data_IF_235806494647
#
_entry.id   IF_235806494647
#
_cell.length_a   1.000
_cell.length_b   1.000
_cell.length_c   1.000
_cell.angle_alpha   90.00
_cell.angle_beta   90.00
_cell.angle_gamma   90.00
#
_symmetry.space_group_name_H-M   'P 1'
#
loop_
_entity.id
_entity.type
_entity.pdbx_description
1 polymer ?
#
# COMPACT_ATOMS: atom_id res chain seq x y z
N UNK A 1 -7.58 13.55 77.98
CA UNK A 1 -7.39 12.94 76.86
C UNK A 1 -7.90 13.01 75.85
N UNK A 2 -7.13 13.85 74.71
CA UNK A 2 -7.54 14.11 73.73
C UNK A 2 -7.67 13.62 72.32
N UNK A 3 -8.35 12.86 71.78
CA UNK A 3 -8.20 12.24 70.34
C UNK A 3 -8.49 12.66 69.41
N UNK A 4 -7.30 12.62 68.52
CA UNK A 4 -6.92 13.48 67.24
C UNK A 4 -7.26 12.65 66.41
N UNK A 5 -8.18 12.59 65.57
CA UNK A 5 -8.83 11.49 64.15
C UNK A 5 -8.15 12.22 62.91
N UNK A 6 -6.85 11.19 62.35
CA UNK A 6 -6.61 12.02 61.25
C UNK A 6 -7.18 11.19 60.27
N UNK A 7 -7.73 12.21 59.40
CA UNK A 7 -8.79 11.60 57.99
C UNK A 7 -7.64 12.21 57.10
N UNK A 8 -7.27 10.65 56.77
CA UNK A 8 -6.72 9.95 55.12
C UNK A 8 -7.74 10.49 54.41
N UNK A 9 -7.12 11.74 53.56
CA UNK A 9 -7.96 11.99 52.23
C UNK A 9 -7.42 11.10 50.87
N UNK A 10 -7.77 9.86 50.36
CA UNK A 10 -7.44 9.25 49.62
C UNK A 10 -7.87 9.80 48.43
N UNK A 11 -6.52 10.63 47.27
CA UNK A 11 -6.97 11.37 46.25
C UNK A 11 -6.38 10.04 45.38
N UNK A 12 -7.60 9.50 44.88
CA UNK A 12 -8.12 8.84 43.38
C UNK A 12 -7.64 9.90 41.70
N UNK A 13 -6.33 9.49 41.95
CA UNK A 13 -6.03 9.76 40.07
C UNK A 13 -7.15 8.51 39.37
N UNK A 14 -7.91 9.35 38.85
CA UNK A 14 -8.45 8.87 37.46
C UNK A 14 -7.48 9.14 35.97
N UNK A 15 -6.87 8.46 36.30
CA UNK A 15 -6.16 8.43 34.60
C UNK A 15 -7.52 7.91 33.84
N UNK A 16 -8.15 8.86 32.74
CA UNK A 16 -8.54 9.80 32.24
C UNK A 16 -7.70 8.91 30.99
N UNK A 17 -7.56 7.99 30.18
CA UNK A 17 -7.17 7.23 28.62
C UNK A 17 -8.24 8.26 28.18
N UNK A 18 -7.57 9.43 27.40
CA UNK A 18 -8.38 10.00 26.28
C UNK A 18 -8.58 8.99 25.10
N UNK A 19 -9.28 8.30 24.97
CA UNK A 19 -9.67 7.35 23.87
C UNK A 19 -10.24 8.73 22.82
N UNK A 20 -8.84 9.20 21.85
CA UNK A 20 -8.95 9.60 21.38
C UNK A 20 -9.18 9.35 19.61
N UNK A 21 -10.98 9.23 19.41
CA UNK A 21 -11.74 8.93 18.81
C UNK A 21 -11.83 9.74 17.57
N UNK A 22 -11.18 9.05 16.44
CA UNK A 22 -11.29 9.25 15.02
C UNK A 22 -12.19 9.38 14.62
N UNK A 23 -13.31 9.28 15.48
CA UNK A 23 -15.34 9.33 14.95
C UNK A 23 -16.00 10.29 14.02
N UNK A 24 -15.28 11.62 13.91
CA UNK A 24 -15.46 12.49 12.97
C UNK A 24 -14.31 12.88 11.41
N UNK A 25 -13.36 12.29 11.33
CA UNK A 25 -12.63 12.77 10.53
C UNK A 25 -12.40 11.91 9.11
N UNK A 26 -13.01 12.39 8.47
CA UNK A 26 -12.84 11.99 6.72
C UNK A 26 -11.23 12.07 6.39
N UNK A 27 -10.83 11.27 5.58
CA UNK A 27 -9.50 11.22 4.96
C UNK A 27 -9.58 10.53 3.94
N UNK A 28 -8.50 10.89 3.17
CA UNK A 28 -8.89 10.67 1.57
C UNK A 28 -7.44 9.87 1.21
N UNK A 29 -7.49 9.06 0.45
CA UNK A 29 -6.68 7.85 0.46
C UNK A 29 -6.36 8.03 -1.46
N UNK A 30 -5.26 8.02 -1.79
CA UNK A 30 -4.72 8.19 -3.33
C UNK A 30 -3.62 7.41 -3.64
N UNK A 31 -4.07 6.26 -4.24
CA UNK A 31 -3.68 5.20 -4.66
C UNK A 31 -3.20 5.06 -5.85
N UNK A 32 -1.53 5.30 -6.25
CA UNK A 32 -0.70 5.28 -7.32
C UNK A 32 -0.08 4.12 -8.04
N UNK A 33 -0.02 3.99 -9.13
CA UNK A 33 0.20 2.77 -9.81
C UNK A 33 0.46 2.34 -11.31
N UNK A 34 0.15 1.16 -11.74
CA UNK A 34 -0.29 0.35 -12.92
C UNK A 34 -1.62 -0.69 -12.77
N UNK A 35 -1.45 -1.30 -13.77
CA UNK A 35 -2.57 -2.59 -14.11
C UNK A 35 -2.71 -3.12 -12.66
N UNK A 36 -1.71 -3.31 -11.79
CA UNK A 36 -1.90 -3.82 -10.35
C UNK A 36 -2.71 -2.95 -9.33
N UNK A 37 -2.71 -1.67 -9.42
CA UNK A 37 -3.13 -0.61 -8.80
C UNK A 37 -4.46 -0.39 -9.09
N UNK A 38 -4.92 -0.79 -10.61
CA UNK A 38 -6.09 -0.07 -11.71
C UNK A 38 -7.27 -1.35 -10.88
N UNK A 39 -6.87 -2.29 -11.03
CA UNK A 39 -7.28 -3.52 -10.70
C UNK A 39 -7.60 -3.93 -12.27
N UNK A 40 -6.78 -4.46 -12.79
CA UNK A 40 -7.08 -5.04 -14.51
C UNK A 40 -8.10 -6.10 -14.48
N UNK A 41 -8.91 -6.63 -15.13
CA UNK A 41 -9.95 -7.62 -15.14
C UNK A 41 -10.22 -8.11 -13.87
N UNK A 42 -10.70 -7.30 -12.79
CA UNK A 42 -11.29 -7.42 -12.10
C UNK A 42 -12.40 -6.44 -11.94
N UNK A 43 -13.49 -6.25 -10.98
CA UNK A 43 -14.30 -5.16 -10.55
C UNK A 43 -13.72 -4.33 -9.23
N UNK A 44 -14.05 -2.88 -9.81
CA UNK A 44 -13.59 -1.79 -8.81
C UNK A 44 -13.73 -2.09 -7.32
N UNK A 45 -14.45 -2.64 -6.85
CA UNK A 45 -14.94 -3.00 -5.28
C UNK A 45 -14.19 -4.20 -5.20
N UNK A 46 -13.32 -4.96 -6.10
CA UNK A 46 -12.53 -6.04 -5.91
C UNK A 46 -10.79 -5.52 -5.82
N UNK A 47 -10.66 -4.34 -6.02
CA UNK A 47 -9.30 -3.76 -6.32
C UNK A 47 -8.97 -3.51 -4.71
N UNK A 48 -7.33 -3.92 -4.94
CA UNK A 48 -7.00 -3.83 -3.19
C UNK A 48 -7.14 -2.09 -2.64
N UNK A 49 -7.17 -1.22 -3.46
CA UNK A 49 -7.61 0.32 -2.63
C UNK A 49 -8.95 0.21 -1.65
N UNK A 50 -9.36 -0.42 -2.52
CA UNK A 50 -11.04 -0.01 -2.57
C UNK A 50 -11.18 -1.44 -1.32
N UNK A 51 -10.85 -2.44 -1.66
CA UNK A 51 -10.85 -3.26 -0.25
C UNK A 51 -10.04 -3.26 1.11
N UNK A 52 -8.90 -1.91 0.71
CA UNK A 52 -8.52 -1.66 2.41
C UNK A 52 -9.47 -0.78 2.86
N UNK A 53 -9.97 0.57 1.94
CA UNK A 53 -10.73 1.34 2.60
C UNK A 53 -11.85 0.75 3.13
N UNK A 54 -12.38 -0.58 2.58
CA UNK A 54 -13.30 -1.24 3.14
C UNK A 54 -13.13 -1.43 4.57
N UNK A 55 -12.02 -2.60 4.65
CA UNK A 55 -11.54 -3.15 6.05
C UNK A 55 -11.52 -2.35 6.59
N UNK A 56 -10.84 -1.37 6.57
CA UNK A 56 -10.53 0.28 7.56
C UNK A 56 -11.82 0.64 8.14
N UNK A 57 -12.74 0.77 6.95
CA UNK A 57 -14.05 1.31 7.26
C UNK A 57 -14.86 0.98 8.43
N UNK A 58 -14.52 -0.85 8.41
CA UNK A 58 -15.65 -1.68 8.86
C UNK A 58 -15.44 -1.96 10.67
N UNK A 59 -14.14 -1.18 10.87
CA UNK A 59 -13.72 -0.75 12.23
C UNK A 59 -13.84 0.47 12.44
N UNK A 60 -13.39 1.76 11.76
CA UNK A 60 -12.96 3.02 12.19
C UNK A 60 -13.98 4.02 11.30
N UNK A 61 -14.62 4.02 10.08
CA UNK A 61 -14.99 4.68 9.09
C UNK A 61 -14.47 5.71 8.89
N UNK A 62 -13.32 6.13 9.06
CA UNK A 62 -12.05 6.95 8.77
C UNK A 62 -12.01 7.35 7.27
N UNK A 63 -12.26 6.84 6.14
CA UNK A 63 -11.97 6.60 4.42
C UNK A 63 -12.97 6.80 4.11
N UNK A 64 -13.51 8.45 3.58
CA UNK A 64 -13.94 8.83 3.05
C UNK A 64 -14.16 8.79 1.57
N UNK A 65 -12.89 8.83 0.80
CA UNK A 65 -12.64 8.73 -0.46
C UNK A 65 -11.43 7.88 -0.95
N UNK A 66 -11.39 7.52 -1.82
CA UNK A 66 -10.15 6.70 -2.63
C UNK A 66 -10.01 7.20 -4.14
N UNK A 67 -9.06 8.05 -4.28
CA UNK A 67 -8.52 8.50 -5.56
C UNK A 67 -7.27 7.54 -6.04
N UNK A 68 -7.98 6.81 -7.21
CA UNK A 68 -6.46 6.03 -8.13
C UNK A 68 -6.11 6.80 -9.15
N UNK A 69 -4.65 6.82 -9.56
CA UNK A 69 -4.15 7.11 -10.59
C UNK A 69 -2.92 6.24 -11.18
N UNK A 70 -3.70 5.17 -11.69
CA UNK A 70 -2.85 4.39 -12.72
C UNK A 70 -3.95 4.00 -13.69
N UNK A 71 -2.87 3.10 -14.43
CA UNK A 71 -3.28 2.63 -15.95
C UNK A 71 -2.30 1.33 -16.15
N UNK A 72 -3.55 0.24 -16.79
CA UNK A 72 -2.30 -0.71 -17.28
C UNK A 72 -1.28 -0.57 -18.36
N UNK A 73 -0.21 -0.90 -18.28
CA UNK A 73 0.56 -0.85 -19.15
C UNK A 73 1.33 0.20 -18.32
N UNK A 74 1.23 0.90 -17.38
CA UNK A 74 2.50 2.14 -17.27
C UNK A 74 3.91 2.01 -16.69
N UNK A 75 4.86 2.33 -17.25
CA UNK A 75 6.01 2.62 -16.48
C UNK A 75 6.10 3.74 -15.43
N UNK A 76 7.25 3.91 -14.56
CA UNK A 76 7.30 4.48 -13.66
C UNK A 76 7.78 6.03 -14.56
N UNK A 77 8.37 6.68 -15.55
CA UNK A 77 7.97 7.13 -16.64
C UNK A 77 6.63 7.83 -16.76
N UNK A 78 6.00 7.12 -17.07
CA UNK A 78 4.16 7.35 -17.39
C UNK A 78 3.28 8.27 -16.10
N UNK A 79 3.48 7.36 -15.49
CA UNK A 79 3.42 7.84 -13.79
C UNK A 79 3.89 9.36 -13.34
N UNK A 80 5.00 9.17 -13.79
CA UNK A 80 5.78 10.71 -12.85
C UNK A 80 4.91 12.04 -14.09
N UNK A 81 4.99 11.55 -15.12
CA UNK A 81 4.43 12.79 -16.51
C UNK A 81 3.24 12.97 -16.22
N UNK A 82 2.13 11.80 -15.83
CA UNK A 82 0.91 12.02 -15.00
C UNK A 82 0.44 12.66 -14.15
N UNK A 83 1.87 12.76 -13.09
CA UNK A 83 1.60 13.59 -11.30
C UNK A 83 1.96 14.80 -11.79
N UNK A 84 2.71 15.35 -12.67
CA UNK A 84 3.39 16.71 -13.22
C UNK A 84 1.89 17.90 -12.46
N UNK A 85 1.19 17.82 -12.90
CA UNK A 85 -0.38 18.63 -12.27
C UNK A 85 -0.63 18.57 -11.32
N UNK A 86 -0.67 17.32 -10.46
CA UNK A 86 -0.49 17.14 -9.08
C UNK A 86 -1.30 18.03 -8.11
N UNK A 87 -1.37 18.71 -7.46
CA UNK A 87 -1.87 19.50 -6.31
C UNK A 87 -2.47 19.41 -5.01
N UNK A 88 -2.87 18.34 -4.42
CA UNK A 88 -3.52 18.05 -3.36
C UNK A 88 -3.08 17.27 -2.36
N UNK A 89 -2.88 17.18 -1.14
CA UNK A 89 -2.70 16.61 -0.05
C UNK A 89 -3.78 15.46 0.33
N UNK A 90 -3.02 14.03 0.44
CA UNK A 90 -3.91 13.32 1.23
C UNK A 90 -3.19 12.60 2.49
N UNK A 91 -4.48 11.89 3.27
CA UNK A 91 -4.32 11.34 4.33
C UNK A 91 -3.48 10.18 4.44
N UNK A 92 -3.71 9.08 3.29
CA UNK A 92 -3.25 7.79 3.33
C UNK A 92 -2.58 8.25 1.44
N UNK A 93 -1.34 7.55 1.48
CA UNK A 93 -1.08 7.23 -0.18
C UNK A 93 0.09 5.69 -0.38
N UNK A 94 -0.29 5.39 -1.48
CA UNK A 94 0.19 3.93 -1.68
C UNK A 94 0.88 3.72 -3.25
N UNK A 95 1.88 3.21 -3.54
CA UNK A 95 2.67 3.44 -4.64
C UNK A 95 3.08 1.68 -4.90
N UNK A 96 2.33 1.12 -5.95
CA UNK A 96 2.91 -0.34 -7.01
C UNK A 96 3.02 0.46 -8.13
N UNK A 97 4.62 0.03 -8.55
CA UNK A 97 4.63 0.41 -9.62
C UNK A 97 5.59 -0.27 -10.14
N UNK A 98 6.21 -0.31 -11.28
CA UNK A 98 7.47 -0.86 -11.71
C UNK A 98 7.65 -2.64 -12.55
N UNK A 99 6.40 -3.04 -12.63
CA UNK A 99 6.57 -4.58 -13.43
C UNK A 99 6.77 -4.48 -15.20
N UNK A 100 5.82 -3.34 -15.78
CA UNK A 100 6.04 -3.05 -16.98
C UNK A 100 7.35 -2.56 -17.05
N UNK A 101 8.41 -1.62 -16.43
CA UNK A 101 9.86 -1.58 -16.25
C UNK A 101 10.67 -3.05 -16.71
N UNK A 102 10.26 -3.89 -15.43
CA UNK A 102 10.96 -5.26 -15.80
C UNK A 102 10.90 -5.36 -17.17
N UNK A 103 9.06 -5.87 -17.59
CA UNK A 103 9.18 -6.58 -18.57
C UNK A 103 9.54 -5.75 -20.04
N UNK A 104 9.37 -4.77 -20.01
CA UNK A 104 10.17 -3.88 -21.41
C UNK A 104 11.78 -3.92 -21.40
N UNK A 105 12.29 -4.27 -19.86
CA UNK A 105 13.92 -4.69 -19.93
C UNK A 105 14.56 -3.33 -19.97
N UNK A 106 13.57 -2.34 -19.27
CA UNK A 106 14.35 -1.05 -18.65
C UNK A 106 15.11 -0.93 -18.09
N UNK A 107 16.60 -0.13 -17.96
CA UNK A 107 17.81 -0.19 -16.91
C UNK A 107 17.66 -0.36 -15.49
N UNK A 108 18.04 -1.36 -14.80
CA UNK A 108 17.79 -0.60 -13.38
C UNK A 108 18.19 0.70 -13.03
N UNK A 109 19.33 1.13 -13.23
CA UNK A 109 20.01 2.42 -12.64
C UNK A 109 18.84 3.56 -13.17
N UNK A 110 17.99 3.42 -14.46
CA UNK A 110 17.12 4.28 -14.69
C UNK A 110 15.75 4.04 -13.99
N UNK A 111 15.83 2.84 -13.79
CA UNK A 111 14.20 2.55 -12.77
C UNK A 111 14.38 2.68 -11.29
N UNK A 112 15.50 2.74 -10.59
CA UNK A 112 16.27 3.15 -9.33
C UNK A 112 15.90 5.08 -9.53
N UNK A 113 16.40 5.88 -10.10
CA UNK A 113 15.67 7.22 -9.89
C UNK A 113 14.17 7.32 -10.39
N UNK A 114 13.36 6.73 -10.85
CA UNK A 114 12.59 7.13 -11.64
C UNK A 114 11.62 6.64 -10.49
N UNK A 115 12.12 5.71 -9.60
CA UNK A 115 11.22 4.97 -8.60
C UNK A 115 11.16 6.00 -7.08
N UNK A 116 12.55 6.62 -6.77
CA UNK A 116 12.78 7.46 -5.79
C UNK A 116 11.85 8.77 -6.21
N UNK A 117 12.18 9.20 -7.21
CA UNK A 117 11.13 9.98 -7.72
C UNK A 117 9.85 10.17 -7.38
N UNK A 118 9.40 9.17 -7.73
CA UNK A 118 8.02 8.90 -7.65
C UNK A 118 7.74 8.91 -6.22
N UNK A 119 8.65 8.10 -5.08
CA UNK A 119 8.50 8.21 -3.85
C UNK A 119 8.23 9.15 -3.38
N UNK A 120 9.26 10.20 -3.50
CA UNK A 120 9.42 11.61 -3.48
C UNK A 120 8.11 11.94 -3.35
N UNK A 121 7.65 11.89 -4.68
CA UNK A 121 6.45 12.67 -4.31
C UNK A 121 5.50 11.98 -4.32
N UNK A 122 5.39 10.40 -3.89
CA UNK A 122 4.23 10.29 -2.71
C UNK A 122 4.05 10.52 -1.85
N UNK A 123 5.44 10.98 -0.80
CA UNK A 123 5.86 11.67 0.38
C UNK A 123 5.42 13.35 0.43
N UNK A 124 5.67 13.79 -1.06
CA UNK A 124 4.81 15.20 -0.95
C UNK A 124 3.47 15.54 -1.19
N UNK A 125 2.53 14.29 -1.81
CA UNK A 125 1.22 13.99 -1.56
C UNK A 125 0.24 13.75 -0.51
N UNK A 126 1.46 13.60 0.65
CA UNK A 126 1.28 12.95 1.87
C UNK A 126 0.88 14.23 2.71
N UNK A 127 -0.19 14.32 3.74
CA UNK A 127 0.01 15.30 4.64
C UNK A 127 0.83 14.95 6.10
N UNK A 128 1.40 13.13 5.66
CA UNK A 128 2.22 12.33 7.04
C UNK A 128 2.79 11.97 6.02
N UNK A 129 4.36 11.09 6.14
CA UNK A 129 5.08 10.56 5.52
C UNK A 129 4.75 9.35 6.10
N UNK A 130 4.38 9.15 7.41
CA UNK A 130 4.15 8.07 7.90
C UNK A 130 3.14 7.61 7.37
N UNK A 131 1.67 7.83 6.78
CA UNK A 131 0.80 7.53 6.00
C UNK A 131 0.97 6.94 4.57
N UNK A 132 2.86 6.97 3.79
CA UNK A 132 2.61 6.63 2.89
C UNK A 132 3.30 5.02 2.97
N UNK A 133 2.97 4.21 1.96
CA UNK A 133 3.43 3.14 2.01
C UNK A 133 3.60 2.49 0.43
N UNK A 134 4.44 1.86 0.37
CA UNK A 134 4.98 0.77 -0.86
C UNK A 134 4.56 -0.76 -0.61
N UNK A 135 3.66 -1.60 -1.77
CA UNK A 135 3.74 -2.69 -2.07
C UNK A 135 4.86 -3.73 -2.86
N UNK A 136 5.41 -4.42 -3.02
CA UNK A 136 6.02 -5.11 -3.65
C UNK A 136 5.43 -5.29 -5.28
N UNK A 137 6.11 -5.73 -6.06
CA UNK A 137 5.73 -6.02 -7.80
C UNK A 137 5.38 -7.46 -7.60
N UNK A 138 4.22 -7.86 -8.03
CA UNK A 138 4.01 -9.33 -7.96
C UNK A 138 5.00 -9.95 -9.04
N UNK A 139 4.77 -11.26 -8.77
CA UNK A 139 5.42 -12.25 -9.70
C UNK A 139 4.28 -12.61 -10.79
N UNK A 140 4.61 -12.01 -12.11
CA UNK A 140 3.57 -13.02 -12.87
C UNK A 140 4.50 -13.74 -13.85
N UNK A 141 5.90 -14.24 -13.51
CA UNK A 141 6.61 -15.62 -14.14
C UNK A 141 5.60 -17.03 -13.62
N UNK A 142 4.92 -16.88 -12.34
CA UNK A 142 4.27 -17.65 -12.16
C UNK A 142 3.07 -18.44 -12.61
N UNK A 143 2.26 -17.44 -13.81
CA UNK A 143 1.24 -17.20 -13.84
C UNK A 143 1.00 -18.02 -15.64
N UNK A 144 -0.10 -18.34 -15.61
CA UNK A 144 -0.43 -18.97 -17.34
C UNK A 144 0.39 -18.10 -18.39
N UNK A 145 0.01 -16.77 -18.53
CA UNK A 145 0.90 -15.91 -19.23
C UNK A 145 2.47 -15.85 -19.05
N UNK A 146 2.82 -16.05 -17.49
CA UNK A 146 4.56 -16.23 -17.59
C UNK A 146 5.38 -17.21 -18.04
N UNK A 147 4.43 -18.59 -17.59
CA UNK A 147 4.57 -19.93 -18.33
C UNK A 147 5.19 -20.18 -19.45
N UNK A 148 5.25 -19.43 -20.56
CA UNK A 148 5.68 -19.60 -22.13
C UNK A 148 7.24 -18.28 -22.02
N UNK A 149 7.95 -18.18 -20.80
CA UNK A 149 8.93 -17.20 -21.06
C UNK A 149 9.98 -17.74 -19.62
N UNK A 150 10.90 -17.19 -19.92
CA UNK A 150 11.83 -17.51 -19.12
C UNK A 150 11.40 -17.32 -17.61
N UNK A 151 10.91 -17.89 -16.98
CA UNK A 151 10.24 -17.52 -15.35
C UNK A 151 11.74 -17.73 -14.23
N UNK A 152 12.82 -18.02 -14.87
CA UNK A 152 13.57 -17.75 -13.62
C UNK A 152 14.12 -16.32 -13.66
N UNK A 153 14.31 -15.86 -15.01
CA UNK A 153 14.98 -14.70 -15.26
C UNK A 153 13.62 -13.35 -14.87
N UNK A 154 12.47 -13.84 -14.97
CA UNK A 154 11.37 -12.65 -14.46
C UNK A 154 11.79 -12.81 -13.05
N UNK A 155 11.61 -13.94 -12.39
CA UNK A 155 11.70 -14.70 -10.89
C UNK A 155 13.32 -13.53 -10.53
N UNK A 156 14.35 -13.41 -10.69
CA UNK A 156 15.41 -12.57 -10.72
C UNK A 156 15.19 -11.22 -10.52
N UNK A 157 14.84 -11.10 -11.94
CA UNK A 157 14.16 -9.53 -11.86
C UNK A 157 13.42 -9.24 -11.10
N UNK A 158 11.84 -9.17 -10.99
CA UNK A 158 11.11 -8.96 -10.11
C UNK A 158 11.61 -9.07 -8.61
N UNK A 159 12.89 -9.73 -8.43
CA UNK A 159 13.52 -9.72 -6.83
C UNK A 159 14.26 -8.46 -7.00
N UNK A 160 15.23 -8.09 -8.19
CA UNK A 160 15.86 -7.12 -8.31
C UNK A 160 14.99 -5.52 -8.00
N UNK A 161 14.30 -5.61 -8.77
CA UNK A 161 13.15 -4.05 -8.85
C UNK A 161 12.40 -4.11 -7.35
N UNK A 162 12.47 -5.00 -6.80
CA UNK A 162 11.53 -4.74 -5.67
C UNK A 162 12.75 -4.98 -4.28
N UNK A 163 14.18 -5.41 -4.62
CA UNK A 163 15.08 -4.90 -3.55
C UNK A 163 15.12 -3.36 -3.82
N UNK A 164 15.11 -2.47 -5.03
CA UNK A 164 15.13 -1.33 -4.87
C UNK A 164 14.56 -0.73 -4.66
N UNK A 165 13.06 -1.34 -4.95
CA UNK A 165 11.57 -0.31 -3.74
C UNK A 165 11.99 -0.57 -2.31
N UNK A 166 12.23 -1.49 -1.97
CA UNK A 166 12.53 -1.63 -0.35
C UNK A 166 13.76 -0.80 0.26
N UNK A 167 15.05 -0.73 -0.58
CA UNK A 167 16.22 -0.06 -0.27
C UNK A 167 15.82 1.19 0.01
N UNK A 168 15.26 2.17 -1.10
CA UNK A 168 14.76 3.14 -1.51
C UNK A 168 13.33 3.72 -0.48
N UNK A 169 12.39 2.55 -0.21
CA UNK A 169 11.59 3.05 0.69
C UNK A 169 12.09 2.84 2.21
N UNK A 170 13.15 1.74 2.94
CA UNK A 170 14.05 2.31 3.99
C UNK A 170 14.67 3.71 4.16
N UNK A 171 15.63 3.97 2.88
CA UNK A 171 16.01 5.60 2.75
C UNK A 171 15.19 6.29 3.46
N UNK A 172 13.83 6.35 3.10
CA UNK A 172 12.84 7.29 3.46
C UNK A 172 12.20 7.10 4.87
N UNK A 173 12.27 6.21 5.27
CA UNK A 173 11.97 6.10 6.23
C UNK A 173 10.06 5.71 5.93
N UNK A 174 9.89 5.03 4.81
CA UNK A 174 8.40 4.86 4.65
C UNK A 174 8.03 2.96 4.43
N UNK A 175 7.10 3.11 4.86
CA UNK A 175 6.45 1.38 4.95
C UNK A 175 6.69 0.25 3.42
N UNK A 176 7.17 -0.32 3.86
CA UNK A 176 6.93 -1.38 2.44
C UNK A 176 6.59 -2.66 2.83
N UNK A 177 5.67 -3.07 2.29
CA UNK A 177 4.88 -3.98 2.11
C UNK A 177 5.57 -5.73 1.07
N UNK A 178 6.08 -6.46 1.19
CA UNK A 178 6.14 -7.27 0.68
C UNK A 178 5.10 -8.47 0.48
N UNK A 179 4.16 -7.89 -1.18
CA UNK A 179 2.91 -8.83 -1.51
C UNK A 179 3.23 -10.00 -2.47
N UNK A 180 4.53 -9.95 -3.24
CA UNK A 180 5.28 -10.79 -4.00
C UNK A 180 5.16 -12.25 -3.63
N UNK A 181 5.29 -12.44 -2.09
CA UNK A 181 5.75 -14.10 -2.05
C UNK A 181 4.16 -14.71 -1.81
N UNK A 182 3.22 -13.79 -1.73
CA UNK A 182 1.43 -13.92 -2.47
C UNK A 182 1.09 -14.09 -3.93
N UNK A 183 1.78 -13.26 -4.66
CA UNK A 183 1.41 -13.44 -6.23
C UNK A 183 1.94 -14.68 -6.49
N UNK A 184 3.09 -15.20 -5.80
CA UNK A 184 3.75 -16.30 -6.19
C UNK A 184 2.52 -17.86 -5.60
N UNK A 185 1.86 -17.90 -4.76
CA UNK A 185 0.70 -18.84 -4.63
C UNK A 185 0.17 -19.59 -5.80
N UNK A 186 0.18 -18.40 -6.86
CA UNK A 186 -0.68 -18.60 -8.01
C UNK A 186 -0.03 -19.49 -8.65
N UNK A 187 1.17 -20.05 -8.65
CA UNK A 187 1.30 -21.13 -9.18
C UNK A 187 0.49 -22.45 -8.84
N UNK A 188 0.07 -22.64 -7.83
CA UNK A 188 -0.52 -23.40 -7.03
C UNK A 188 -1.99 -23.28 -6.99
N UNK A 189 -2.74 -22.29 -7.10
CA UNK A 189 -4.04 -21.89 -6.73
C UNK A 189 -4.53 -20.95 -7.39
N UNK A 190 -5.16 -21.10 -8.61
CA UNK A 190 -5.37 -20.39 -10.23
C UNK A 190 -6.30 -19.78 -9.39
N UNK A 191 -7.64 -19.91 -8.26
CA UNK A 191 -8.45 -18.80 -8.03
C UNK A 191 -7.87 -17.32 -7.89
N UNK A 192 -6.67 -17.41 -7.57
CA UNK A 192 -6.12 -15.81 -7.20
C UNK A 192 -5.52 -15.34 -8.55
N UNK A 193 -6.28 -15.49 -9.57
CA UNK A 193 -5.71 -15.10 -10.77
C UNK A 193 -7.34 -14.56 -10.84
N UNK A 194 -7.39 -13.11 -11.70
CA UNK A 194 -8.80 -12.60 -12.64
C UNK A 194 -8.78 -13.62 -13.67
N UNK A 195 -9.52 -13.38 -14.60
CA UNK A 195 -10.46 -14.35 -15.95
C UNK A 195 -8.91 -13.72 -16.99
N UNK A 196 -8.43 -13.02 -16.69
CA UNK A 196 -7.06 -13.03 -18.06
C UNK A 196 -6.12 -14.01 -17.19
N UNK A 197 -5.82 -14.90 -16.58
CA UNK A 197 -5.00 -15.42 -16.11
C UNK A 197 -3.89 -14.66 -15.89
N UNK A 198 -3.42 -13.57 -15.27
CA UNK A 198 -2.53 -12.72 -15.65
C UNK A 198 -2.51 -12.16 -14.11
N UNK A 199 -3.44 -11.22 -13.65
CA UNK A 199 -3.98 -9.97 -13.27
C UNK A 199 -4.39 -11.26 -11.49
N UNK A 200 -3.76 -10.40 -10.50
CA UNK A 200 -4.94 -10.46 -9.24
C UNK A 200 -6.15 -10.67 -9.54
N UNK A 201 -6.67 -11.93 -9.09
CA UNK A 201 -8.12 -11.92 -8.55
C UNK A 201 -8.73 -11.15 -7.43
N UNK A 202 -9.96 -10.91 -6.81
CA UNK A 202 -10.10 -10.18 -5.99
C UNK A 202 -9.86 -10.87 -4.27
N UNK A 203 -9.43 -12.68 -4.65
CA UNK A 203 -9.48 -13.48 -3.53
C UNK A 203 -7.94 -12.69 -3.22
N UNK A 204 -6.66 -12.40 -3.87
CA UNK A 204 -5.65 -12.14 -3.94
C UNK A 204 -5.38 -10.58 -3.34
N UNK A 205 -5.95 -9.94 -3.51
CA UNK A 205 -5.96 -8.23 -3.20
C UNK A 205 -6.43 -8.74 -1.77
N UNK A 206 -7.30 -9.42 -1.72
CA UNK A 206 -7.60 -9.45 0.04
C UNK A 206 -6.60 -10.59 0.64
N UNK A 207 -6.21 -10.92 -0.01
CA UNK A 207 -4.86 -11.68 1.12
C UNK A 207 -3.47 -10.39 1.04
N UNK A 208 -3.28 -9.67 0.56
CA UNK A 208 -2.82 -8.44 0.30
C UNK A 208 -3.43 -7.48 1.67
N UNK A 209 -4.52 -6.94 1.50
CA UNK A 209 -5.43 -6.15 2.43
C UNK A 209 -5.01 -6.54 3.49
N UNK A 210 -5.31 -7.98 3.99
CA UNK A 210 -5.15 -8.89 5.29
C UNK A 210 -3.62 -8.77 5.83
N UNK A 211 -2.53 -8.61 5.26
CA UNK A 211 -1.50 -8.39 5.52
C UNK A 211 -0.70 -6.90 5.69
N UNK A 212 -1.75 -6.31 5.13
CA UNK A 212 -0.85 -4.61 5.33
C UNK A 212 -2.14 -4.09 6.22
N UNK A 213 -3.22 -4.56 6.60
CA UNK A 213 -4.47 -3.14 6.97
C UNK A 213 -4.19 -3.07 8.60
N UNK A 214 -3.56 -3.48 8.92
CA UNK A 214 -3.52 -3.27 10.62
C UNK A 214 -2.38 -2.38 10.81
N UNK A 215 -1.05 -2.63 10.13
CA UNK A 215 -0.08 -1.02 10.21
C UNK A 215 -0.22 -0.55 9.47
N UNK A 216 -1.20 0.31 8.52
CA UNK A 216 -2.07 0.89 8.07
C UNK A 216 -2.81 1.63 9.16
N UNK A 217 -3.63 1.07 9.28
CA UNK A 217 -4.87 1.27 11.15
C UNK A 217 -4.04 1.86 11.94
N UNK A 218 -2.76 1.53 12.36
CA UNK A 218 -2.21 1.90 13.26
C UNK A 218 -1.25 3.42 13.12
N UNK A 219 -0.79 3.22 11.70
CA UNK A 219 0.20 4.28 11.27
C UNK A 219 -0.96 6.01 11.40
N UNK A 220 -2.68 5.42 10.73
CA UNK A 220 -3.21 6.27 10.38
C UNK A 220 -4.20 7.04 11.94
N UNK A 221 -3.65 6.31 13.34
CA UNK A 221 -4.44 6.29 14.87
C UNK A 221 -3.66 7.26 15.20
N UNK A 222 -2.10 6.83 15.23
CA UNK A 222 -1.09 7.30 15.81
C UNK A 222 -0.54 9.06 15.03
N UNK A 223 -1.06 9.37 13.95
CA UNK A 223 -0.94 10.71 13.63
C UNK A 223 -2.27 11.68 13.57
N UNK A 224 -3.31 10.88 14.27
CA UNK A 224 -4.31 11.56 14.77
C UNK A 224 -5.33 11.85 15.81
#
# INVERSE_FOLDING_TARGET
>A
MRIISFFILLVVFSCSKDERSLTNKKLNYLALGDSYTIGESVEFTDTYPIQLRDQINSTEKIIDSVRVIAKTGWTTAQLIDTLSQLNLKYDLVSLLIGVNNQFRGYDLFQYRNEFENLLIRSINYSKDKNNVFVLSIPDYGVTPFGKNMDQEKIFREINNYNQINREISEKYDVMYFNITDISRMAESDSTLLANDKLHPSGNMYKMWVEKIKYQIIDSLIINY
#
